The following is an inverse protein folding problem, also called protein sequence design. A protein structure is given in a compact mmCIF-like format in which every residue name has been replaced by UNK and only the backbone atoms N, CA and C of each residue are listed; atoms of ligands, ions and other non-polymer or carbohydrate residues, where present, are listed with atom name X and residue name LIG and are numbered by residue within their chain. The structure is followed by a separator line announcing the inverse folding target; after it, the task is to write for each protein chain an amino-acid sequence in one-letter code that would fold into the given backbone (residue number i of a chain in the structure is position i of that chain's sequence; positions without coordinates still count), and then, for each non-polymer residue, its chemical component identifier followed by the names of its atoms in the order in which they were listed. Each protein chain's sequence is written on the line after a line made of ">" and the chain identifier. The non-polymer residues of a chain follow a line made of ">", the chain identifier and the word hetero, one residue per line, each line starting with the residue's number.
data_IF_799441572304
#
_entry.id   IF_799441572304
#
_cell.length_a   1.000
_cell.length_b   1.000
_cell.length_c   1.000
_cell.angle_alpha   90.00
_cell.angle_beta   90.00
_cell.angle_gamma   90.00
#
_symmetry.space_group_name_H-M   'P 1'
#
loop_
_entity.id
_entity.type
_entity.pdbx_description
1 polymer ?
#
# COMPACT_ATOMS: atom_id res chain seq x y z
N UNK A 1 -9.34 11.20 -24.56
CA UNK A 1 -9.06 10.77 -24.51
C UNK A 1 -8.96 10.13 -23.80
N UNK A 2 -8.37 10.64 -23.71
CA UNK A 2 -8.72 10.67 -23.26
C UNK A 2 -8.52 10.02 -22.65
N UNK A 3 -8.21 10.12 -22.99
CA UNK A 3 -8.32 10.45 -22.74
C UNK A 3 -8.29 9.88 -22.39
N UNK A 4 -8.19 9.69 -22.71
CA UNK A 4 -8.49 9.78 -22.49
C UNK A 4 -7.88 9.50 -22.37
N UNK A 5 -8.09 9.22 -22.59
CA UNK A 5 -7.81 9.01 -22.26
C UNK A 5 -7.68 8.77 -21.95
N UNK A 6 -7.47 8.65 -22.95
CA UNK A 6 -7.55 8.16 -23.08
C UNK A 6 -7.05 8.02 -23.16
N UNK A 7 -6.99 7.77 -23.39
CA UNK A 7 -6.97 7.22 -23.72
C UNK A 7 -6.45 6.88 -24.12
N UNK A 8 -6.37 7.57 -24.48
CA UNK A 8 -5.84 6.67 -24.36
C UNK A 8 -5.38 6.75 -24.45
N UNK A 9 -5.30 6.35 -24.93
CA UNK A 9 -4.49 6.51 -24.75
C UNK A 9 -3.98 6.30 -24.12
N UNK A 10 -3.87 6.49 -24.47
CA UNK A 10 -3.40 6.60 -24.39
C UNK A 10 -2.52 5.86 -23.51
N UNK A 11 -2.59 6.50 -23.35
CA UNK A 11 -2.06 6.10 -22.71
C UNK A 11 -1.94 5.89 -22.38
N UNK A 12 -1.37 6.17 -22.47
CA UNK A 12 -0.67 6.32 -21.76
C UNK A 12 -0.78 5.43 -21.03
N UNK A 13 -0.50 5.18 -20.25
CA UNK A 13 -0.52 5.08 -19.54
C UNK A 13 0.50 4.62 -18.77
N UNK A 14 0.55 4.68 -17.73
CA UNK A 14 1.06 4.03 -16.66
C UNK A 14 -0.05 4.36 -15.52
N UNK A 15 0.69 3.65 -14.84
CA UNK A 15 -0.44 3.42 -13.77
C UNK A 15 -0.49 4.17 -12.65
N UNK A 16 -1.32 4.73 -12.39
CA UNK A 16 -1.55 5.43 -10.64
C UNK A 16 -1.74 4.01 -10.06
N UNK A 17 -2.42 4.34 -8.61
CA UNK A 17 -3.77 3.40 -8.08
C UNK A 17 -5.14 3.58 -8.92
N UNK A 18 -5.74 2.16 -8.96
CA UNK A 18 -7.03 2.39 -10.11
C UNK A 18 -6.62 2.01 -11.15
N UNK A 19 -5.81 1.89 -11.97
CA UNK A 19 -5.35 1.26 -13.02
C UNK A 19 -5.93 0.05 -13.74
N UNK A 20 -6.16 -0.02 -14.81
CA UNK A 20 -7.01 -1.63 -15.21
C UNK A 20 -5.86 -2.68 -14.71
N UNK A 21 -6.61 -3.09 -14.50
CA UNK A 21 -6.45 -4.75 -14.23
C UNK A 21 -6.29 -4.82 -12.60
N UNK A 22 -6.51 -3.87 -11.35
CA UNK A 22 -6.12 -3.52 -10.04
C UNK A 22 -7.50 -4.09 -9.84
N UNK A 23 -7.15 -4.85 -8.69
CA UNK A 23 -8.61 -5.46 -7.76
C UNK A 23 -8.06 -5.76 -6.09
N UNK A 24 -9.04 -5.31 -4.95
CA UNK A 24 -8.73 -5.97 -3.62
C UNK A 24 -8.67 -7.19 -3.56
N UNK A 25 -7.43 -7.43 -3.10
CA UNK A 25 -6.89 -9.04 -2.89
C UNK A 25 -6.67 -9.01 -1.35
N UNK A 26 -7.24 -9.71 -0.63
CA UNK A 26 -6.76 -10.36 0.44
C UNK A 26 -5.30 -10.90 0.57
N UNK A 27 -4.48 -10.51 1.27
CA UNK A 27 -2.92 -11.39 0.66
C UNK A 27 -2.70 -11.60 2.10
N UNK A 28 -0.96 -12.51 2.31
CA UNK A 28 -1.04 -13.32 3.31
C UNK A 28 0.73 -12.62 3.72
N UNK A 29 0.76 -11.78 4.85
CA UNK A 29 1.82 -11.05 5.18
C UNK A 29 2.36 -11.35 6.49
N UNK A 30 3.45 -11.02 6.97
CA UNK A 30 4.14 -11.34 8.02
C UNK A 30 4.23 -9.50 8.88
N UNK A 31 3.99 -9.86 10.18
CA UNK A 31 4.24 -8.42 10.97
C UNK A 31 6.12 -8.26 10.90
N UNK A 32 6.35 -7.52 10.87
CA UNK A 32 8.03 -7.02 10.93
C UNK A 32 8.78 -7.41 9.63
N UNK A 33 8.49 -7.41 8.66
CA UNK A 33 8.53 -8.34 7.94
C UNK A 33 8.14 -6.81 6.34
N UNK A 34 9.75 -6.74 5.88
CA UNK A 34 9.87 -5.77 4.51
C UNK A 34 9.40 -6.66 3.14
N UNK A 35 8.15 -5.84 2.42
CA UNK A 35 7.83 -6.19 1.47
C UNK A 35 7.75 -5.27 0.72
N UNK A 36 7.85 -5.88 -1.10
CA UNK A 36 8.33 -4.47 -1.92
C UNK A 36 7.43 -4.47 -3.10
N UNK A 37 7.18 -3.18 -3.78
CA UNK A 37 5.60 -3.17 -4.52
C UNK A 37 6.24 -3.36 -6.19
N UNK A 38 6.47 -4.42 -6.30
CA UNK A 38 6.83 -5.14 -7.03
C UNK A 38 5.90 -5.14 -8.73
N UNK A 39 4.88 -4.59 -8.57
CA UNK A 39 3.54 -4.62 -9.51
C UNK A 39 3.88 -3.80 -10.47
N UNK A 40 4.84 -2.83 -10.48
CA UNK A 40 5.05 -1.58 -11.77
C UNK A 40 4.26 -0.49 -11.63
N UNK A 41 3.43 -0.34 -11.00
CA UNK A 41 2.71 0.43 -10.19
C UNK A 41 2.34 0.84 -8.79
N UNK A 42 1.40 2.18 -8.52
CA UNK A 42 1.37 2.35 -7.31
C UNK A 42 0.30 1.39 -6.61
N UNK A 43 0.25 0.52 -5.39
CA UNK A 43 -0.53 0.01 -5.00
C UNK A 43 -1.26 0.93 -3.85
N UNK A 44 -2.58 0.21 -3.38
CA UNK A 44 -2.69 0.77 -2.17
C UNK A 44 -3.16 -0.23 -1.00
N UNK A 45 -2.57 0.11 0.16
CA UNK A 45 -2.75 -0.89 1.13
C UNK A 45 -3.96 -0.63 2.26
N UNK A 46 -4.56 -1.64 2.60
CA UNK A 46 -5.62 -1.14 3.93
C UNK A 46 -5.48 -2.57 4.96
N UNK A 47 -5.10 -2.15 5.94
CA UNK A 47 -4.42 -2.97 7.50
C UNK A 47 -5.27 -2.42 8.41
N UNK A 48 -5.92 -3.62 9.17
CA UNK A 48 -6.40 -3.68 10.56
C UNK A 48 -5.26 -3.31 11.32
N UNK A 49 -5.18 -2.56 12.00
CA UNK A 49 -3.64 -2.26 12.78
C UNK A 49 -4.23 -2.30 14.16
N UNK A 50 -3.52 -3.02 15.62
CA UNK A 50 -3.85 -3.15 16.41
C UNK A 50 -3.34 -2.19 17.17
N UNK A 51 -3.70 -1.74 18.78
CA UNK A 51 -2.90 -0.85 19.38
C UNK A 51 -1.24 0.17 18.96
N UNK A 52 -1.14 0.95 19.06
CA UNK A 52 0.11 1.81 19.14
C UNK A 52 0.62 0.75 17.77
N UNK A 53 0.49 0.65 16.45
CA UNK A 53 0.98 -0.23 15.85
C UNK A 53 1.33 0.81 14.66
N UNK A 54 2.32 0.31 13.30
CA UNK A 54 3.06 1.51 12.43
C UNK A 54 2.81 0.79 11.31
N UNK A 55 2.68 1.91 10.08
CA UNK A 55 3.19 0.96 8.87
C UNK A 55 4.36 2.13 8.08
N UNK A 56 5.11 1.32 7.75
CA UNK A 56 6.77 2.22 7.30
C UNK A 56 6.56 1.98 6.03
N UNK A 57 7.15 3.10 5.15
CA UNK A 57 7.31 3.08 3.78
C UNK A 57 8.28 4.13 2.90
N UNK A 58 9.16 3.59 2.33
CA UNK A 58 10.39 3.90 1.82
C UNK A 58 10.75 2.85 0.75
N UNK A 59 11.93 4.20 -0.06
CA UNK A 59 12.76 3.49 -1.29
C UNK A 59 13.61 2.45 -1.24
N UNK A 60 13.68 1.98 0.22
CA UNK A 60 14.58 0.89 0.84
C UNK A 60 14.05 0.35 2.24
N UNK A 61 14.88 -0.44 1.86
CA UNK A 61 14.68 -0.85 3.83
C UNK A 61 15.55 -0.43 5.19
N UNK A 62 16.40 0.72 4.20
CA UNK A 62 17.45 1.45 5.58
C UNK A 62 16.66 2.78 5.41
N UNK A 63 15.51 3.59 3.89
CA UNK A 63 15.60 4.79 3.89
C UNK A 63 13.96 4.78 3.96
N UNK A 64 13.21 4.76 4.99
CA UNK A 64 12.25 5.01 5.29
C UNK A 64 11.31 6.35 5.92
N UNK A 65 10.12 6.26 5.97
CA UNK A 65 9.32 7.10 6.80
C UNK A 65 8.55 5.96 7.74
N UNK A 66 7.79 6.25 8.73
CA UNK A 66 6.23 6.03 9.10
C UNK A 66 5.58 6.87 8.54
N UNK A 67 4.37 6.26 7.92
CA UNK A 67 3.06 6.91 7.49
C UNK A 67 2.03 6.75 8.26
N UNK A 68 1.98 5.83 9.08
CA UNK A 68 0.67 6.11 9.76
C UNK A 68 1.26 5.45 11.73
N UNK A 69 0.37 5.68 12.14
CA UNK A 69 0.75 5.05 13.76
C UNK A 69 -0.81 5.74 14.48
N UNK A 70 -1.34 4.50 14.79
CA UNK A 70 -2.58 3.69 15.56
C UNK A 70 -2.02 4.25 17.29
N UNK A 71 -3.01 5.01 17.74
CA UNK A 71 -3.41 5.61 18.97
C UNK A 71 -3.28 4.45 19.88
N UNK A 72 -2.58 4.64 21.54
CA UNK A 72 -2.73 3.69 22.49
C UNK A 72 -4.08 3.64 23.15
N UNK A 73 -4.78 3.80 22.71
CA UNK A 73 -5.97 4.04 23.73
C UNK A 73 -7.63 3.36 22.94
N UNK A 74 -7.25 2.42 21.51
CA UNK A 74 -8.42 1.64 21.35
C UNK A 74 -7.30 0.33 20.67
N UNK A 75 -8.39 -0.29 20.66
CA UNK A 75 -8.23 -2.03 20.22
C UNK A 75 -7.62 -1.93 18.83
N UNK A 76 -7.97 -1.28 17.63
CA UNK A 76 -7.87 -1.49 16.48
C UNK A 76 -8.07 -0.38 15.42
N UNK A 77 -7.98 0.02 14.25
CA UNK A 77 -8.18 0.96 13.53
C UNK A 77 -7.85 0.65 11.78
N UNK A 78 -8.66 0.82 11.31
CA UNK A 78 -7.86 0.35 9.64
C UNK A 78 -7.52 1.42 9.42
N UNK A 79 -6.63 1.23 8.80
CA UNK A 79 -5.52 2.23 8.04
C UNK A 79 -5.34 1.93 6.77
N UNK A 80 -4.99 2.76 5.87
CA UNK A 80 -4.63 2.61 4.51
C UNK A 80 -3.90 3.85 3.40
N UNK A 81 -2.69 3.14 3.26
CA UNK A 81 -1.72 3.78 2.26
C UNK A 81 -1.46 3.69 1.28
N UNK A 82 -0.57 4.47 0.18
CA UNK A 82 -0.22 4.50 -1.26
C UNK A 82 1.20 3.92 -1.05
N UNK A 83 1.42 3.11 -1.71
CA UNK A 83 3.01 2.81 -1.87
C UNK A 83 2.89 2.56 -3.71
N UNK A 84 4.84 3.54 -3.45
CA UNK A 84 4.83 3.78 -4.45
C UNK A 84 5.62 2.59 -5.27
N UNK A 85 5.76 2.86 -6.44
CA UNK A 85 6.23 1.55 -7.59
C UNK A 85 7.81 0.90 -6.80
N UNK A 86 8.21 -0.24 -6.56
CA UNK A 86 9.45 -0.42 -5.95
C UNK A 86 9.75 -0.22 -4.78
N UNK A 87 8.43 0.56 -4.09
CA UNK A 87 9.18 1.13 -2.81
C UNK A 87 8.63 -0.26 -1.53
N UNK A 88 9.34 -0.27 -0.57
CA UNK A 88 8.89 -1.52 0.33
C UNK A 88 8.02 -0.86 1.83
N UNK A 89 7.82 -1.47 2.00
CA UNK A 89 6.48 -1.45 3.33
C UNK A 89 6.32 -2.95 4.24
N UNK A 90 6.12 -1.98 5.05
CA UNK A 90 5.77 -2.91 6.75
C UNK A 90 5.23 -2.44 7.57
N UNK A 91 4.74 -3.58 8.48
CA UNK A 91 3.76 -3.23 9.57
C UNK A 91 4.11 -4.07 10.74
N UNK A 92 4.43 -3.55 11.93
CA UNK A 92 4.75 -4.52 13.65
C UNK A 92 3.86 -5.08 13.94
N UNK A 93 2.31 -4.69 13.60
CA UNK A 93 1.15 -5.27 14.36
C UNK A 93 -0.53 -5.06 13.74
N UNK A 94 -0.63 -6.16 12.54
CA UNK A 94 -1.36 -6.36 11.95
C UNK A 94 -2.80 -7.32 12.18
N UNK A 95 -3.70 -6.96 11.94
CA UNK A 95 -4.58 -8.16 12.20
C UNK A 95 -5.12 -8.24 10.58
N UNK A 96 -5.38 -7.84 9.98
CA UNK A 96 -5.90 -8.09 8.71
C UNK A 96 -5.25 -7.67 7.26
N UNK A 97 -4.82 -7.84 5.88
CA UNK A 97 -4.32 -6.91 5.30
C UNK A 97 -4.93 -7.35 3.89
N UNK A 98 -4.95 -6.26 3.18
CA UNK A 98 -5.67 -6.03 2.04
C UNK A 98 -5.19 -5.56 1.09
N UNK A 99 -4.88 -5.56 -0.07
CA UNK A 99 -4.00 -4.31 -1.29
C UNK A 99 -4.72 -4.57 -2.37
N UNK A 100 -4.59 -3.54 -2.88
CA UNK A 100 -5.67 -3.12 -4.20
C UNK A 100 -4.55 -3.13 -5.11
N UNK A 101 -3.72 -4.24 -5.67
CA UNK A 101 -2.95 -4.38 -6.52
C UNK A 101 -3.49 -5.18 -8.30
#
# INVERSE_FOLDING_TARGET
>A
MSINFGSGGATQQYGGVGSSGQTWQTVSRNNNTWYQNTTGRPIQIAIGLLTSRHIHIGPSTSNYVEVIHTGSDHSEAMNGAIIPVNHYYRTDGKRTWTEFR
#
